data_IF_418115696015
#
_entry.id   IF_418115696015
#
_cell.length_a   1.000
_cell.length_b   1.000
_cell.length_c   1.000
_cell.angle_alpha   90.00
_cell.angle_beta   90.00
_cell.angle_gamma   90.00
#
_symmetry.space_group_name_H-M   'P 1'
#
loop_
_entity.id
_entity.type
_entity.pdbx_description
1 polymer ?
#
# COMPACT_ATOMS: atom_id res chain seq x y z
N UNK A 1 -13.75 -10.50 2.14
CA UNK A 1 -13.29 -9.80 2.06
C UNK A 1 -13.62 -9.00 0.91
N UNK A 2 -14.60 -7.47 0.98
CA UNK A 2 -14.91 -7.04 -0.05
C UNK A 2 -13.68 -6.15 -0.74
N UNK A 3 -13.46 -5.93 -1.67
CA UNK A 3 -12.50 -4.43 -2.38
C UNK A 3 -12.51 -3.62 -1.62
N UNK A 4 -13.53 -2.86 -0.92
CA UNK A 4 -13.83 -1.92 0.33
C UNK A 4 -13.21 -2.08 1.51
N UNK A 5 -13.93 -2.82 2.18
CA UNK A 5 -13.11 -3.57 3.47
C UNK A 5 -11.69 -3.74 3.05
N UNK A 6 -11.12 -4.53 2.02
CA UNK A 6 -9.60 -4.46 1.61
C UNK A 6 -8.78 -3.08 1.68
N UNK A 7 -9.51 -2.36 0.88
CA UNK A 7 -9.02 -0.37 0.98
C UNK A 7 -9.13 -0.05 1.87
N UNK A 8 -10.26 0.02 2.98
CA UNK A 8 -9.98 0.60 4.03
C UNK A 8 -9.34 -0.11 5.41
N UNK A 9 -8.60 -1.39 5.10
CA UNK A 9 -7.47 -1.98 5.96
C UNK A 9 -6.32 -1.22 5.70
N UNK A 10 -5.94 -1.70 4.11
CA UNK A 10 -5.03 -1.01 3.66
C UNK A 10 -4.74 0.48 3.76
N UNK A 11 -5.12 1.21 3.84
CA UNK A 11 -5.25 2.77 4.56
C UNK A 11 -4.68 2.91 5.46
N UNK A 12 -5.24 2.15 6.62
CA UNK A 12 -4.29 1.76 8.11
C UNK A 12 -3.39 1.70 7.99
N UNK A 13 -3.16 0.32 7.35
CA UNK A 13 -1.76 -0.12 7.14
C UNK A 13 -1.08 0.96 6.46
N UNK A 14 -1.11 1.39 5.78
CA UNK A 14 -0.32 2.24 5.16
C UNK A 14 0.30 3.67 5.36
N UNK A 15 -1.14 4.11 6.41
CA UNK A 15 -0.63 5.42 7.29
C UNK A 15 0.13 5.12 8.27
N UNK A 16 0.20 3.82 9.11
CA UNK A 16 0.83 3.54 10.22
C UNK A 16 2.02 2.82 9.80
N UNK A 17 2.33 2.50 8.38
CA UNK A 17 3.71 1.97 8.43
C UNK A 17 4.48 3.36 7.72
N UNK A 18 3.97 4.39 6.97
CA UNK A 18 4.18 5.84 6.66
C UNK A 18 4.95 6.56 7.85
N UNK A 19 4.62 6.43 9.37
CA UNK A 19 5.31 7.06 10.32
C UNK A 19 6.18 6.21 10.68
N UNK A 20 6.64 5.03 9.93
CA UNK A 20 7.99 4.08 10.49
C UNK A 20 9.39 3.95 10.04
N UNK A 21 10.19 3.96 10.93
CA UNK A 21 11.67 4.11 10.26
C UNK A 21 12.12 3.04 9.53
N UNK A 22 11.52 1.67 10.01
CA UNK A 22 11.55 0.19 9.32
C UNK A 22 10.27 -0.70 9.59
N UNK A 23 10.00 -1.21 8.29
CA UNK A 23 8.78 -2.18 8.33
C UNK A 23 9.29 -3.70 9.01
N UNK A 24 8.19 -4.05 9.90
CA UNK A 24 8.51 -5.67 10.28
C UNK A 24 7.72 -6.71 9.71
N UNK A 25 8.54 -7.62 9.61
CA UNK A 25 7.84 -8.97 9.12
C UNK A 25 6.53 -9.12 8.94
N UNK A 26 5.79 -8.67 9.81
CA UNK A 26 4.61 -8.92 10.28
C UNK A 26 3.23 -7.62 9.26
N UNK A 27 4.18 -6.63 9.50
CA UNK A 27 3.71 -5.58 8.40
C UNK A 27 3.68 -6.16 7.36
N UNK A 28 5.14 -6.66 6.92
CA UNK A 28 4.98 -6.80 4.84
C UNK A 28 3.86 -7.90 5.09
N UNK A 29 4.04 -8.93 5.64
CA UNK A 29 3.14 -10.74 5.65
C UNK A 29 1.48 -9.72 5.90
N UNK A 30 1.21 -9.09 6.37
CA UNK A 30 -0.02 -8.17 6.26
C UNK A 30 -0.47 -7.54 5.13
N UNK A 31 0.41 -7.03 4.94
CA UNK A 31 0.21 -6.76 3.04
C UNK A 31 -0.12 -7.22 1.99
N UNK A 32 1.04 -8.39 2.41
CA UNK A 32 0.77 -9.49 1.29
C UNK A 32 0.02 -10.35 1.05
N UNK A 33 -0.75 -10.46 1.86
CA UNK A 33 -1.68 -11.68 2.47
C UNK A 33 -2.83 -10.92 1.94
N UNK A 34 -3.21 -9.27 2.01
CA UNK A 34 -4.04 -8.44 2.18
C UNK A 34 -4.39 -8.29 0.29
N UNK A 35 -3.10 -8.10 -0.52
CA UNK A 35 -2.78 -7.55 -1.30
C UNK A 35 -2.77 -8.97 -2.66
N UNK A 36 -2.45 -10.25 -2.03
CA UNK A 36 -2.50 -11.35 -2.99
C UNK A 36 -1.34 -10.99 -3.83
N UNK A 37 -0.19 -10.10 -3.40
CA UNK A 37 1.01 -10.03 -4.18
C UNK A 37 1.56 -9.79 -3.56
N UNK A 38 3.23 -10.77 -4.14
CA UNK A 38 4.39 -11.16 -2.89
C UNK A 38 5.27 -9.95 -2.72
N UNK A 39 4.55 -8.64 -2.35
CA UNK A 39 5.82 -7.53 -2.05
C UNK A 39 6.64 -7.52 -0.85
N UNK A 40 7.96 -7.06 -1.49
CA UNK A 40 8.57 -7.11 -0.75
C UNK A 40 8.92 -5.56 0.24
N UNK A 41 9.83 -5.72 1.07
CA UNK A 41 9.93 -4.84 2.60
C UNK A 41 10.29 -3.72 2.11
N UNK A 42 11.04 -3.57 0.83
CA UNK A 42 11.44 -2.04 0.20
C UNK A 42 10.30 -1.13 -0.92
N UNK A 43 9.50 -2.26 -1.73
CA UNK A 43 8.95 -1.52 -2.57
C UNK A 43 7.32 -1.33 -1.59
N UNK A 44 7.16 -2.36 -0.32
CA UNK A 44 6.18 -1.75 0.75
C UNK A 44 5.93 0.03 0.78
N UNK A 45 7.71 -0.14 1.55
CA UNK A 45 8.43 1.10 1.81
C UNK A 45 7.92 2.40 0.98
N UNK A 46 8.69 1.71 -0.37
CA UNK A 46 9.23 3.07 -1.09
C UNK A 46 7.42 3.66 -1.54
N UNK A 47 6.74 2.67 -1.23
CA UNK A 47 5.31 3.22 -2.15
C UNK A 47 4.73 4.26 -0.85
N UNK A 48 4.69 3.50 0.20
CA UNK A 48 4.13 4.14 1.65
C UNK A 48 4.77 5.77 1.76
N UNK A 49 6.46 5.93 1.56
CA UNK A 49 6.69 7.21 1.52
C UNK A 49 6.42 8.10 -0.35
N UNK A 50 6.32 7.11 -1.16
CA UNK A 50 5.88 8.02 -2.21
C UNK A 50 4.34 8.92 -1.82
N UNK A 51 3.10 8.25 -1.00
CA UNK A 51 2.20 9.02 -0.56
C UNK A 51 2.68 10.42 0.17
N UNK A 52 3.52 10.16 0.80
CA UNK A 52 4.12 11.66 2.00
C UNK A 52 4.75 12.77 0.78
N UNK A 53 5.36 12.13 -0.05
CA UNK A 53 6.40 12.52 -1.17
C UNK A 53 6.36 13.07 -2.48
N UNK A 54 4.97 12.41 -2.61
CA UNK A 54 5.03 12.32 -4.43
C UNK A 54 3.41 12.61 -4.75
N UNK A 55 3.25 12.72 -5.95
CA UNK A 55 1.91 13.23 -6.24
C UNK A 55 0.70 12.55 -5.82
N UNK A 56 0.63 11.39 -5.61
CA UNK A 56 0.08 10.23 -5.47
C UNK A 56 -0.61 10.48 -3.90
N UNK A 57 -2.10 10.04 -4.28
CA UNK A 57 -2.64 10.34 -2.76
C UNK A 57 -2.83 8.46 -2.36
N UNK A 58 -3.30 8.76 -1.36
CA UNK A 58 -3.54 7.63 -0.03
C UNK A 58 -4.66 6.47 -1.55
N UNK A 59 -5.92 6.65 -1.55
CA UNK A 59 -5.83 5.72 -2.40
C UNK A 59 -5.50 5.14 -3.60
N UNK A 60 -4.94 6.17 -4.38
CA UNK A 60 -3.81 5.81 -5.47
C UNK A 60 -3.00 4.63 -4.92
N UNK A 61 -2.05 4.87 -4.04
CA UNK A 61 -1.20 3.97 -3.46
C UNK A 61 -1.60 2.84 -2.73
N UNK A 62 -3.00 2.67 -2.45
CA UNK A 62 -3.51 1.68 -1.96
C UNK A 62 -4.09 0.89 -3.05
N UNK A 63 -4.72 1.37 -4.44
CA UNK A 63 -4.86 1.13 -5.42
C UNK A 63 -3.94 0.05 -6.04
N UNK A 64 -2.74 0.37 -6.24
CA UNK A 64 -1.33 0.26 -6.44
C UNK A 64 -1.01 -1.11 -5.92
N UNK A 65 -1.26 -1.25 -4.68
CA UNK A 65 -0.68 -1.80 -3.85
C UNK A 65 -1.70 -3.27 -3.93
N UNK A 66 -3.27 -2.84 -4.46
CA UNK A 66 -4.00 -3.96 -4.73
C UNK A 66 -4.37 -4.56 -6.03
N UNK A 67 -3.55 -3.92 -6.76
CA UNK A 67 -3.82 -4.66 -8.29
C UNK A 67 -2.28 -4.58 -8.71
N UNK A 68 -1.52 -4.45 -8.37
CA UNK A 68 0.19 -4.23 -8.72
C UNK A 68 0.40 -2.96 -10.04
N UNK A 69 -0.70 -2.30 -10.12
CA UNK A 69 -0.62 -1.26 -11.61
C UNK A 69 -1.23 0.41 -11.17
N UNK A 70 -0.98 1.12 -11.43
CA UNK A 70 -1.29 2.11 -11.22
C UNK A 70 -2.39 2.30 -12.28
N UNK A 71 -3.31 3.10 -11.54
CA UNK A 71 -4.93 3.56 -11.67
C UNK A 71 -4.58 4.05 -13.23
N UNK A 72 -4.67 3.81 -14.53
CA UNK A 72 -4.59 4.17 -15.79
C UNK A 72 -5.57 5.70 -15.66
N UNK A 73 -4.39 6.80 -15.79
CA UNK A 73 -5.27 8.09 -15.41
C UNK A 73 -6.12 8.49 -17.04
N UNK A 74 -7.26 8.49 -17.02
CA UNK A 74 -8.27 8.51 -17.75
C UNK A 74 -7.66 9.54 -18.90
N UNK A 75 -7.09 9.67 -19.80
CA UNK A 75 -6.92 10.89 -20.92
C UNK A 75 -7.80 11.39 -20.84
#
# INVERSE_FOLDING_TARGET
>A
MSEQEKTEKLKLLVNAIADCDELNEEQVRSIVELCDIDWDAEDIKMMCYEYWESPFSLDEVVYFLIHGEHKKANP
#
